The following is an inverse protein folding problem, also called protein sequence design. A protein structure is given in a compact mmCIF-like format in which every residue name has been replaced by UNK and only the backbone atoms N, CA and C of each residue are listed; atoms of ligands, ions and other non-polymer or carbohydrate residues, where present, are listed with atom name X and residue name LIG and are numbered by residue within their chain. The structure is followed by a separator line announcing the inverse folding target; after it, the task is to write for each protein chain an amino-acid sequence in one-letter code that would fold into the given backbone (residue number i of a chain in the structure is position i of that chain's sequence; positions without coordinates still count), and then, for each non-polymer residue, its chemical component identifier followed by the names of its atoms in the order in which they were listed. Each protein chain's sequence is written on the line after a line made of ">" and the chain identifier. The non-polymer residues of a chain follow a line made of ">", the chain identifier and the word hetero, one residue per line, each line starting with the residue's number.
data_IF_101290442805
#
_entry.id   IF_101290442805
#
_cell.length_a   1.000
_cell.length_b   1.000
_cell.length_c   1.000
_cell.angle_alpha   90.00
_cell.angle_beta   90.00
_cell.angle_gamma   90.00
#
_symmetry.space_group_name_H-M   'P 1'
#
loop_
_entity.id
_entity.type
_entity.pdbx_description
1 polymer ?
#
# COMPACT_ATOMS: atom_id res chain seq x y z
N UNK A 1 2.26 7.42 25.87
CA UNK A 1 3.03 8.41 25.12
C UNK A 1 2.30 8.29 23.99
N UNK A 2 2.30 9.02 22.99
CA UNK A 2 1.51 9.20 21.44
C UNK A 2 2.40 9.02 20.53
N UNK A 3 2.47 8.44 19.80
CA UNK A 3 3.29 8.50 17.75
C UNK A 3 2.94 9.66 16.81
N UNK A 4 3.35 10.27 16.50
CA UNK A 4 3.16 10.86 15.36
C UNK A 4 1.77 10.06 14.07
N UNK A 5 0.92 10.51 14.03
CA UNK A 5 0.04 9.72 12.84
C UNK A 5 -0.86 9.25 13.79
N UNK A 6 -0.83 8.73 15.27
CA UNK A 6 -1.73 7.99 16.32
C UNK A 6 -2.69 8.54 16.74
N UNK A 7 -3.81 8.21 17.01
CA UNK A 7 -4.54 8.95 18.02
C UNK A 7 -5.01 7.96 19.14
N UNK A 8 -5.44 8.86 20.61
CA UNK A 8 -5.93 8.34 21.92
C UNK A 8 -7.21 8.67 21.77
N UNK A 9 -8.73 8.10 22.31
CA UNK A 9 -9.37 8.19 22.54
C UNK A 9 -10.21 7.70 24.23
N UNK A 10 -10.54 8.74 24.64
CA UNK A 10 -11.40 8.58 26.03
C UNK A 10 -12.85 8.48 26.26
N UNK A 11 -14.08 7.41 26.56
CA UNK A 11 -15.18 7.90 26.77
C UNK A 11 -15.48 8.34 27.99
N UNK A 12 -16.90 8.90 28.40
CA UNK A 12 -17.42 9.59 29.68
C UNK A 12 -18.41 9.29 29.34
N UNK A 13 -19.14 8.67 30.34
CA UNK A 13 -20.91 9.01 30.19
C UNK A 13 -21.02 10.13 31.04
N UNK A 14 -21.53 11.56 30.91
CA UNK A 14 -21.40 12.80 31.00
C UNK A 14 -23.24 13.31 31.12
N UNK A 15 -23.42 13.82 32.31
CA UNK A 15 -24.54 14.70 32.92
C UNK A 15 -24.16 16.03 31.86
N UNK A 16 -24.52 16.57 30.84
CA UNK A 16 -23.82 17.65 30.13
C UNK A 16 -25.23 19.12 30.52
N UNK A 17 -25.84 18.65 31.27
CA UNK A 17 -26.37 19.92 31.96
C UNK A 17 -25.76 20.66 33.05
N UNK A 18 -24.54 20.32 34.00
CA UNK A 18 -23.34 20.76 34.46
C UNK A 18 -22.43 21.29 33.67
N UNK A 19 -22.27 20.98 32.08
CA UNK A 19 -21.16 21.46 31.24
C UNK A 19 -20.28 20.69 31.36
N UNK A 20 -19.07 20.81 30.51
CA UNK A 20 -17.72 19.94 30.67
C UNK A 20 -16.52 20.98 30.30
N UNK A 21 -15.50 21.19 30.88
CA UNK A 21 -14.22 21.54 30.34
C UNK A 21 -13.20 20.31 29.94
N UNK A 22 -12.62 20.46 29.64
CA UNK A 22 -11.17 19.64 28.68
C UNK A 22 -10.07 20.41 29.00
N UNK A 23 -9.09 20.18 28.97
CA UNK A 23 -7.98 20.74 29.01
C UNK A 23 -6.58 20.08 28.73
N UNK A 24 -6.11 19.67 27.35
CA UNK A 24 -5.26 19.02 27.16
C UNK A 24 -3.83 19.90 26.91
N UNK A 25 -2.62 19.16 27.66
CA UNK A 25 -1.75 19.64 28.16
C UNK A 25 -0.22 18.95 27.49
N UNK A 26 0.64 19.49 26.25
CA UNK A 26 2.03 18.63 26.39
C UNK A 26 3.02 19.61 27.20
N UNK A 27 4.29 19.01 27.09
CA UNK A 27 5.60 19.64 27.62
C UNK A 27 6.30 19.20 26.66
N UNK A 28 6.33 20.43 25.77
CA UNK A 28 6.67 20.77 23.85
C UNK A 28 7.94 20.81 24.01
N UNK A 29 8.77 19.98 23.05
CA UNK A 29 10.25 20.23 22.91
C UNK A 29 10.89 21.79 22.69
N UNK A 30 11.82 21.93 23.30
CA UNK A 30 12.37 23.48 22.60
C UNK A 30 12.35 23.46 20.93
N UNK A 31 11.61 24.55 20.62
CA UNK A 31 11.34 25.00 18.97
C UNK A 31 12.45 26.05 18.98
N UNK A 32 12.68 26.10 17.36
CA UNK A 32 13.79 27.25 17.27
C UNK A 32 13.48 28.70 17.18
N UNK A 33 14.49 28.90 17.80
CA UNK A 33 14.67 30.37 17.83
C UNK A 33 15.38 31.31 16.91
N UNK A 34 15.35 30.90 15.85
CA UNK A 34 15.96 31.48 14.59
C UNK A 34 14.65 31.44 13.57
N UNK A 35 13.56 31.17 13.60
CA UNK A 35 12.46 31.25 12.91
C UNK A 35 11.92 32.63 13.19
N UNK A 36 11.40 33.03 12.00
CA UNK A 36 10.47 34.55 11.80
C UNK A 36 9.33 34.26 13.02
N UNK A 37 9.16 35.89 13.34
CA UNK A 37 8.35 35.97 14.65
C UNK A 37 6.75 35.19 14.49
N UNK A 38 6.22 35.36 13.13
CA UNK A 38 5.06 34.75 12.78
C UNK A 38 5.28 33.03 12.18
N UNK A 39 5.81 32.32 12.42
CA UNK A 39 6.27 30.67 12.75
C UNK A 39 6.01 30.23 14.46
N UNK A 40 4.87 28.89 13.75
CA UNK A 40 5.15 28.06 15.02
C UNK A 40 6.25 27.84 15.40
N UNK A 41 6.36 27.61 16.91
CA UNK A 41 7.15 27.30 17.86
C UNK A 41 7.16 26.06 18.38
N UNK A 42 5.91 25.63 17.67
CA UNK A 42 5.54 23.85 18.49
C UNK A 42 6.25 23.21 17.66
N UNK A 43 7.20 22.20 17.91
CA UNK A 43 8.00 20.98 17.36
C UNK A 43 6.70 19.73 17.34
N UNK A 44 5.91 19.27 18.46
CA UNK A 44 5.15 18.19 18.62
C UNK A 44 3.80 18.66 18.41
N UNK A 45 2.68 18.63 17.65
CA UNK A 45 1.41 19.26 17.20
C UNK A 45 0.50 18.12 17.81
N UNK A 46 -0.23 18.65 18.96
CA UNK A 46 -1.10 17.39 19.11
C UNK A 46 -2.48 17.85 19.59
N UNK A 47 -3.77 17.86 18.83
CA UNK A 47 -5.01 18.01 18.34
C UNK A 47 -5.86 17.57 19.70
N UNK A 48 -6.71 18.63 20.23
CA UNK A 48 -7.68 17.79 21.52
C UNK A 48 -8.70 18.18 20.31
N UNK A 49 -9.84 16.69 20.27
CA UNK A 49 -11.26 16.96 19.96
C UNK A 49 -12.14 16.57 21.06
N UNK A 50 -13.05 17.11 21.37
CA UNK A 50 -14.31 16.45 21.93
C UNK A 50 -15.44 16.54 21.07
N UNK A 51 -16.03 15.06 21.33
CA UNK A 51 -17.27 15.04 20.63
C UNK A 51 -18.46 14.49 21.18
N UNK A 52 -19.48 15.13 21.89
CA UNK A 52 -20.34 14.64 22.30
C UNK A 52 -21.53 13.84 21.68
N UNK A 53 -22.56 13.18 22.57
CA UNK A 53 -22.85 11.80 22.19
C UNK A 53 -24.04 12.19 21.09
N UNK A 54 -24.62 13.37 20.37
CA UNK A 54 -25.45 13.22 19.25
C UNK A 54 -24.41 13.46 17.96
N UNK A 55 -22.80 13.69 18.09
CA UNK A 55 -21.87 13.29 16.79
C UNK A 55 -21.50 14.93 16.80
N UNK A 56 -21.51 15.92 17.50
CA UNK A 56 -21.12 17.23 17.27
C UNK A 56 -19.66 17.55 17.93
N UNK A 57 -18.45 18.10 17.05
CA UNK A 57 -16.89 17.85 17.16
C UNK A 57 -17.36 18.81 17.67
N UNK A 58 -16.18 19.08 18.60
CA UNK A 58 -15.46 20.68 19.44
C UNK A 58 -14.03 20.71 19.41
N UNK A 59 -12.85 21.27 18.31
CA UNK A 59 -11.77 21.10 18.31
C UNK A 59 -11.17 22.28 19.68
N UNK A 60 -10.01 21.80 19.92
CA UNK A 60 -9.23 22.64 20.91
C UNK A 60 -8.93 24.41 20.38
N UNK A 61 -9.20 24.93 21.55
CA UNK A 61 -9.24 26.60 21.44
C UNK A 61 -10.00 26.79 20.33
N UNK A 62 -10.85 26.30 19.49
CA UNK A 62 -12.02 26.86 19.05
C UNK A 62 -13.22 27.88 19.35
N UNK A 63 -12.49 28.99 19.75
CA UNK A 63 -13.67 29.47 20.78
C UNK A 63 -14.44 30.72 20.50
N UNK A 64 -15.49 31.25 21.09
CA UNK A 64 -16.79 32.20 20.74
C UNK A 64 -17.10 32.57 21.92
N UNK A 65 -17.03 33.94 22.60
CA UNK A 65 -17.47 34.77 24.20
C UNK A 65 -16.75 33.81 25.25
N UNK A 66 -15.83 32.97 25.42
CA UNK A 66 -15.09 32.19 26.12
C UNK A 66 -15.69 30.53 26.04
N UNK A 67 -16.77 30.62 25.16
CA UNK A 67 -16.79 29.18 25.25
C UNK A 67 -16.90 28.33 23.79
N UNK A 68 -17.00 26.78 23.83
CA UNK A 68 -16.28 26.31 22.27
C UNK A 68 -17.24 26.57 21.45
N UNK A 69 -17.22 26.72 20.02
CA UNK A 69 -17.68 26.49 19.04
C UNK A 69 -17.01 24.95 18.18
N UNK A 70 -18.34 25.16 16.82
CA UNK A 70 -18.12 24.35 16.11
C UNK A 70 -17.17 24.43 15.03
N UNK A 71 -16.84 23.77 13.96
CA UNK A 71 -16.89 24.29 13.15
C UNK A 71 -15.09 25.05 12.53
N UNK A 72 -14.50 25.11 12.94
CA UNK A 72 -13.20 25.95 13.31
C UNK A 72 -11.95 25.09 12.96
N UNK A 73 -11.17 25.49 12.66
CA UNK A 73 -10.18 24.76 12.52
C UNK A 73 -9.14 24.04 13.50
N UNK A 74 -7.98 23.17 13.69
CA UNK A 74 -7.15 22.46 14.95
C UNK A 74 -6.16 23.86 15.09
N UNK A 75 -5.91 23.91 16.32
CA UNK A 75 -5.22 24.78 16.72
C UNK A 75 -3.63 24.01 16.51
N UNK A 76 -2.57 24.82 16.03
CA UNK A 76 -1.11 24.39 15.65
C UNK A 76 -0.06 25.26 16.58
N UNK A 77 -0.54 25.94 17.52
CA UNK A 77 0.48 27.15 17.90
C UNK A 77 0.70 27.23 19.27
N UNK A 78 -0.23 26.34 19.98
CA UNK A 78 -0.20 25.90 21.53
C UNK A 78 0.07 24.73 21.68
N UNK A 79 0.79 25.03 22.86
CA UNK A 79 0.80 23.42 23.62
C UNK A 79 0.19 22.98 24.83
N UNK A 80 -1.22 24.15 24.69
CA UNK A 80 -2.24 23.82 25.59
C UNK A 80 -3.49 24.27 25.02
N UNK A 81 -4.37 23.12 24.56
CA UNK A 81 -5.75 23.30 24.15
C UNK A 81 -6.97 22.93 24.99
N UNK A 82 -8.14 23.47 25.10
CA UNK A 82 -8.58 23.67 25.93
C UNK A 82 -10.49 23.17 24.77
N UNK A 83 -11.44 22.32 25.59
CA UNK A 83 -12.74 22.57 25.02
C UNK A 83 -13.35 23.11 26.22
N UNK A 84 -14.57 24.17 25.96
CA UNK A 84 -15.32 24.39 27.41
C UNK A 84 -16.56 24.47 27.21
N UNK A 85 -17.79 23.89 27.59
CA UNK A 85 -19.20 24.09 27.12
C UNK A 85 -19.85 24.09 28.65
N UNK A 86 -20.94 25.50 28.46
CA UNK A 86 -21.34 25.50 30.02
C UNK A 86 -22.46 24.75 30.27
N UNK A 87 -23.31 24.09 28.95
CA UNK A 87 -23.84 22.95 28.74
C UNK A 87 -23.56 22.15 27.44
N UNK A 88 -24.37 20.91 27.70
CA UNK A 88 -24.27 20.31 26.68
C UNK A 88 -25.29 18.83 26.36
N UNK A 89 -25.40 18.27 25.77
CA UNK A 89 -26.29 17.22 25.81
C UNK A 89 -25.54 15.68 26.75
N UNK A 90 -26.58 15.24 27.69
CA UNK A 90 -26.22 14.11 28.51
C UNK A 90 -25.98 12.92 27.95
N UNK A 91 -24.87 12.15 28.17
CA UNK A 91 -24.58 10.94 27.30
C UNK A 91 -23.19 10.38 27.63
N UNK A 92 -23.14 9.82 26.57
CA UNK A 92 -21.36 9.44 25.90
C UNK A 92 -20.62 10.30 25.40
N UNK A 93 -19.37 10.98 25.71
CA UNK A 93 -18.74 11.78 25.18
C UNK A 93 -16.93 11.34 24.91
N UNK A 94 -16.73 11.54 24.11
CA UNK A 94 -15.43 11.06 23.54
C UNK A 94 -14.50 11.93 22.96
N UNK A 95 -13.34 11.80 24.09
CA UNK A 95 -12.14 12.51 24.11
C UNK A 95 -10.93 12.25 23.50
N UNK A 96 -10.91 12.69 21.91
CA UNK A 96 -9.51 12.08 21.15
C UNK A 96 -8.43 13.25 21.22
N UNK A 97 -7.45 12.81 21.34
CA UNK A 97 -6.06 13.34 20.83
C UNK A 97 -5.24 12.68 20.20
N UNK A 98 -5.49 12.91 19.04
CA UNK A 98 -4.37 13.14 17.34
C UNK A 98 -3.29 13.49 17.68
N UNK A 99 -2.08 13.13 17.24
CA UNK A 99 -0.59 13.48 16.74
C UNK A 99 -0.52 13.79 15.25
N UNK A 100 -0.80 15.43 15.23
CA UNK A 100 -0.58 15.11 13.69
C UNK A 100 1.13 15.97 13.27
N UNK A 101 1.90 15.87 13.95
CA UNK A 101 3.24 15.76 13.63
C UNK A 101 3.74 15.79 15.09
N UNK A 102 5.62 16.00 14.11
CA UNK A 102 6.71 16.17 15.28
C UNK A 102 7.63 14.75 15.47
N UNK A 103 7.67 14.69 16.87
CA UNK A 103 8.59 13.42 17.60
C UNK A 103 7.47 12.83 18.42
N UNK A 104 7.60 11.85 19.04
CA UNK A 104 6.76 10.88 20.20
C UNK A 104 6.51 11.67 21.09
N UNK A 105 5.34 12.19 21.90
CA UNK A 105 5.30 12.72 22.76
C UNK A 105 4.54 12.74 23.66
N UNK A 106 4.67 13.06 25.11
CA UNK A 106 3.49 12.70 26.20
C UNK A 106 2.90 13.89 26.61
N UNK A 107 1.42 13.96 27.04
CA UNK A 107 0.83 14.81 27.58
C UNK A 107 -0.09 14.34 28.96
N UNK A 108 -0.70 15.13 29.21
CA UNK A 108 -1.63 15.19 30.59
C UNK A 108 -3.06 15.91 29.96
N UNK A 109 -4.00 15.14 30.48
CA UNK A 109 -5.53 15.26 30.66
C UNK A 109 -6.19 16.00 31.42
N UNK A 110 -6.73 16.72 31.38
CA UNK A 110 -7.92 17.55 32.74
C UNK A 110 -9.48 17.49 32.13
N UNK A 111 -9.90 16.86 32.89
CA UNK A 111 -11.76 16.68 32.38
C UNK A 111 -12.19 17.10 33.71
N UNK A 112 -13.08 18.56 33.58
CA UNK A 112 -14.21 18.51 34.29
C UNK A 112 -15.11 18.66 34.14
N UNK A 113 -16.46 17.90 34.80
CA UNK A 113 -17.76 17.33 34.39
C UNK A 113 -18.52 16.56 35.41
N UNK A 114 -19.70 16.21 35.49
CA UNK A 114 -20.00 15.51 36.65
C UNK A 114 -20.51 14.31 35.30
N UNK A 115 -20.69 13.31 35.75
CA UNK A 115 -19.95 11.87 35.37
C UNK A 115 -19.16 10.82 35.78
N UNK A 116 -18.75 9.71 34.95
CA UNK A 116 -18.47 8.99 35.26
C UNK A 116 -17.29 8.53 33.98
N UNK A 117 -16.21 7.56 34.22
CA UNK A 117 -15.52 7.26 33.36
C UNK A 117 -16.50 5.77 32.74
N UNK A 118 -16.28 5.59 31.53
CA UNK A 118 -17.31 4.42 30.71
C UNK A 118 -16.14 3.93 29.42
N UNK A 119 -14.77 3.37 30.09
CA UNK A 119 -13.69 2.88 29.21
C UNK A 119 -14.49 1.75 28.33
N UNK A 120 -14.21 2.08 26.46
CA UNK A 120 -14.72 1.27 25.34
C UNK A 120 -12.93 1.11 24.79
N UNK A 121 -13.06 0.03 24.04
CA UNK A 121 -12.16 -0.58 23.43
C UNK A 121 -12.26 0.30 22.14
N UNK A 122 -10.82 0.20 21.39
CA UNK A 122 -10.86 0.88 20.00
C UNK A 122 -9.57 0.35 19.06
N UNK A 123 -9.93 -0.58 18.07
CA UNK A 123 -9.30 -1.15 17.56
C UNK A 123 -9.08 -0.18 16.03
N UNK A 124 -8.09 -0.14 15.62
CA UNK A 124 -7.40 0.89 14.52
C UNK A 124 -6.46 0.61 13.90
N UNK A 125 -6.45 0.89 12.63
CA UNK A 125 -5.75 1.00 11.57
C UNK A 125 -5.17 2.44 11.57
N UNK A 126 -3.70 3.09 11.45
CA UNK A 126 -2.79 3.47 11.13
C UNK A 126 -1.95 3.66 9.61
N UNK A 127 -1.59 4.57 9.10
CA UNK A 127 -0.90 4.53 7.92
C UNK A 127 0.19 3.62 7.13
N UNK A 128 0.58 3.09 8.58
CA UNK A 128 1.72 1.78 8.76
C UNK A 128 1.49 0.49 8.90
N UNK A 129 -0.29 0.24 8.97
CA UNK A 129 -0.93 -0.98 9.37
C UNK A 129 -0.78 -1.69 8.31
N UNK A 130 -0.41 -1.33 6.73
CA UNK A 130 0.29 -2.26 6.37
C UNK A 130 1.36 -2.13 5.48
N UNK A 131 2.45 -3.02 5.32
CA UNK A 131 4.15 -2.74 5.22
C UNK A 131 3.93 -4.15 4.23
N UNK A 132 4.65 -3.82 3.36
CA UNK A 132 5.28 -4.38 2.28
C UNK A 132 6.53 -4.62 1.88
N UNK A 133 7.32 -5.43 1.74
CA UNK A 133 8.93 -5.59 1.20
C UNK A 133 8.72 -4.48 -0.06
N UNK A 134 8.06 -4.98 -1.18
CA UNK A 134 8.49 -4.22 -1.87
C UNK A 134 7.03 -3.73 -2.68
N UNK A 135 6.61 -2.91 -3.12
CA UNK A 135 5.31 -1.95 -3.96
C UNK A 135 4.93 -2.45 -5.32
N UNK A 136 6.48 -3.20 -5.99
CA UNK A 136 6.34 -3.51 -7.49
C UNK A 136 7.24 -4.60 -7.77
N UNK A 137 6.55 -5.76 -6.65
CA UNK A 137 7.30 -7.65 -7.09
C UNK A 137 6.98 -7.80 -8.46
N UNK A 138 7.97 -9.00 -8.41
CA UNK A 138 7.68 -9.62 -9.62
C UNK A 138 6.60 -10.65 -9.63
N UNK A 139 6.28 -11.17 -10.62
CA UNK A 139 4.66 -12.03 -10.73
C UNK A 139 6.04 -13.63 -9.91
N UNK A 140 5.05 -14.09 -9.07
CA UNK A 140 5.72 -15.33 -8.10
C UNK A 140 7.04 -15.00 -7.92
N UNK A 141 7.11 -13.60 -7.33
CA UNK A 141 8.06 -13.68 -6.19
C UNK A 141 7.40 -13.49 -5.11
N UNK A 142 8.57 -13.77 -3.89
CA UNK A 142 7.85 -13.78 -2.65
C UNK A 142 7.73 -12.04 -1.79
N UNK A 143 6.71 -11.37 -1.68
CA UNK A 143 6.58 -10.50 -0.53
C UNK A 143 6.37 -11.00 0.97
N UNK A 144 7.49 -10.02 1.39
CA UNK A 144 7.20 -10.13 3.07
C UNK A 144 6.11 -8.90 3.37
N UNK A 145 4.94 -9.02 3.54
CA UNK A 145 3.72 -8.26 4.45
C UNK A 145 3.63 -8.19 6.01
N UNK A 146 3.51 -7.46 6.42
CA UNK A 146 3.54 -6.91 7.84
C UNK A 146 2.70 -5.94 8.19
N UNK A 147 1.29 -7.09 9.17
CA UNK A 147 0.58 -6.00 9.18
C UNK A 147 0.65 -5.80 11.07
N UNK A 148 0.21 -3.87 10.99
CA UNK A 148 0.21 -4.12 12.65
C UNK A 148 -1.27 -2.99 13.01
N UNK A 149 -1.66 -2.57 14.26
CA UNK A 149 -2.34 -2.15 14.56
C UNK A 149 -2.16 -1.69 15.84
N UNK A 150 -3.56 -0.58 16.63
CA UNK A 150 -3.16 -0.82 17.97
C UNK A 150 -4.92 -0.47 18.83
N UNK A 151 -4.80 -0.68 19.90
CA UNK A 151 -6.18 -0.47 20.50
C UNK A 151 -5.63 0.82 21.16
N UNK A 152 -6.52 1.76 20.58
CA UNK A 152 -6.39 3.23 20.41
C UNK A 152 -7.38 3.82 21.85
N UNK A 153 -7.95 3.26 22.75
CA UNK A 153 -8.61 3.64 23.65
C UNK A 153 -8.18 2.53 25.01
N UNK A 154 -8.66 2.73 26.14
CA UNK A 154 -8.57 2.45 27.42
C UNK A 154 -8.82 1.42 27.84
N UNK A 155 -9.84 0.48 27.40
CA UNK A 155 -10.86 -0.37 27.55
C UNK A 155 -10.15 -1.92 26.97
N UNK A 156 -9.59 -2.98 27.56
CA UNK A 156 -9.08 -4.07 26.81
C UNK A 156 -10.29 -4.60 25.81
N UNK A 157 -10.00 -5.56 25.03
CA UNK A 157 -10.60 -5.89 24.11
C UNK A 157 -10.95 -7.33 23.91
N UNK A 158 -12.48 -7.48 23.93
CA UNK A 158 -12.58 -9.33 23.79
C UNK A 158 -11.26 -10.03 22.92
N UNK A 159 -11.51 -11.21 22.32
CA UNK A 159 -10.86 -11.89 21.22
C UNK A 159 -11.74 -11.59 19.94
N UNK A 160 -10.73 -10.87 18.79
CA UNK A 160 -11.60 -10.65 17.98
C UNK A 160 -10.83 -11.29 16.69
N UNK A 161 -11.30 -11.49 15.20
CA UNK A 161 -11.09 -11.67 14.16
C UNK A 161 -10.06 -11.01 13.19
N UNK A 162 -8.89 -10.79 12.38
CA UNK A 162 -8.18 -9.94 11.97
C UNK A 162 -8.27 -10.98 10.94
N UNK A 163 -8.65 -9.97 9.49
CA UNK A 163 -8.66 -10.69 7.75
C UNK A 163 -7.57 -10.09 6.93
N UNK A 164 -7.08 -10.47 6.14
CA UNK A 164 -6.04 -9.83 5.36
C UNK A 164 -6.82 -10.37 3.93
N UNK A 165 -7.02 -9.39 3.23
CA UNK A 165 -7.62 -10.20 1.37
C UNK A 165 -6.92 -9.21 0.32
N UNK A 166 -6.99 -10.30 -0.67
CA UNK A 166 -6.23 -8.91 -1.84
C UNK A 166 -7.62 -9.17 -2.24
N UNK A 167 -8.04 -7.85 -2.69
CA UNK A 167 -9.57 -7.42 -2.73
C UNK A 167 -10.12 -7.42 -4.29
N UNK A 168 -8.55 -7.48 -5.25
CA UNK A 168 -8.74 -7.17 -6.62
C UNK A 168 -9.31 -8.67 -7.19
N UNK A 169 -8.67 -9.91 -6.33
CA UNK A 169 -8.78 -11.45 -6.70
C UNK A 169 -10.05 -11.72 -5.50
N UNK A 170 -10.20 -11.15 -4.91
CA UNK A 170 -11.00 -11.95 -3.83
C UNK A 170 -10.63 -13.04 -3.08
N UNK A 171 -9.35 -12.92 -2.69
CA UNK A 171 -8.86 -14.00 -2.16
C UNK A 171 -8.47 -13.44 -0.66
N UNK A 172 -9.05 -14.40 -0.01
CA UNK A 172 -8.19 -14.32 1.89
C UNK A 172 -7.08 -14.53 1.96
N UNK A 173 -6.04 -13.59 2.22
CA UNK A 173 -4.74 -14.41 2.14
C UNK A 173 -4.20 -14.91 3.35
N UNK A 174 -4.52 -14.16 4.65
CA UNK A 174 -4.77 -14.70 5.93
C UNK A 174 -6.28 -13.92 6.92
N UNK A 175 -6.33 -15.10 7.67
CA UNK A 175 -7.24 -14.93 8.46
C UNK A 175 -6.77 -15.44 10.17
N UNK A 176 -7.42 -15.19 10.85
CA UNK A 176 -6.74 -15.39 12.82
C UNK A 176 -7.50 -14.62 13.80
N UNK A 177 -7.90 -15.40 14.66
CA UNK A 177 -8.20 -14.88 15.82
C UNK A 177 -7.59 -14.42 16.81
N UNK A 178 -7.23 -12.73 17.68
CA UNK A 178 -6.26 -12.46 18.16
C UNK A 178 -6.99 -12.71 19.69
N UNK A 179 -5.71 -12.89 20.35
CA UNK A 179 -5.97 -12.50 21.87
C UNK A 179 -6.37 -10.99 22.50
N UNK A 180 -7.16 -10.51 23.25
CA UNK A 180 -7.49 -9.66 23.65
C UNK A 180 -6.37 -8.49 23.95
N UNK A 181 -6.66 -7.46 22.77
CA UNK A 181 -5.91 -6.25 22.99
C UNK A 181 -5.77 -5.20 24.33
N UNK A 182 -4.83 -4.69 25.26
CA UNK A 182 -5.08 -3.72 25.87
C UNK A 182 -4.94 -2.57 25.72
N UNK A 183 -5.74 -1.98 26.28
CA UNK A 183 -5.79 -0.15 26.10
C UNK A 183 -3.84 0.53 25.66
N UNK A 184 -4.02 0.96 24.44
CA UNK A 184 -3.04 1.99 24.15
C UNK A 184 -1.90 0.78 23.40
N UNK A 185 -2.25 -0.76 23.53
CA UNK A 185 -1.04 -1.32 23.03
C UNK A 185 -1.71 -1.58 21.78
N UNK A 186 -0.63 -2.14 21.07
CA UNK A 186 -0.64 -2.39 19.59
C UNK A 186 -0.15 -4.23 19.52
N UNK A 187 -0.82 -4.84 18.64
CA UNK A 187 -0.45 -5.79 17.76
C UNK A 187 0.05 -5.60 16.51
N UNK A 188 0.89 -6.89 15.84
CA UNK A 188 1.46 -7.75 14.71
C UNK A 188 1.80 -8.50 14.33
N UNK A 189 1.71 -8.86 13.10
CA UNK A 189 2.21 -10.36 12.47
C UNK A 189 2.84 -10.12 11.32
N UNK A 190 3.28 -10.69 10.64
CA UNK A 190 4.20 -10.72 9.33
C UNK A 190 3.88 -12.33 8.50
N UNK A 191 4.20 -12.33 7.44
CA UNK A 191 3.99 -13.72 6.51
C UNK A 191 4.22 -13.12 5.23
N UNK A 192 4.87 -14.24 4.39
CA UNK A 192 5.04 -13.89 3.05
C UNK A 192 4.18 -14.42 2.29
N UNK A 193 3.83 -13.81 1.32
CA UNK A 193 2.74 -14.43 -0.04
C UNK A 193 3.33 -13.82 -1.39
N UNK A 194 3.04 -14.56 -2.44
CA UNK A 194 3.40 -14.62 -3.62
C UNK A 194 2.37 -14.13 -4.68
N UNK A 195 2.50 -13.82 -5.61
CA UNK A 195 1.15 -13.33 -6.61
C UNK A 195 1.19 -13.89 -7.81
N UNK A 196 0.10 -14.23 -8.15
CA UNK A 196 0.62 -15.28 -9.50
C UNK A 196 -0.05 -14.06 -10.75
N UNK A 197 -0.58 -13.43 -10.90
CA UNK A 197 -1.03 -12.53 -11.85
C UNK A 197 -0.46 -11.12 -11.96
N UNK A 198 -0.06 -10.28 -12.54
CA UNK A 198 0.32 -9.34 -12.96
C UNK A 198 -0.94 -7.82 -13.02
N UNK A 199 -0.76 -6.53 -12.52
CA UNK A 199 -1.30 -5.85 -12.55
C UNK A 199 -1.26 -5.25 -10.95
N UNK A 200 -2.49 -4.36 -10.74
CA UNK A 200 -2.62 -3.70 -9.64
C UNK A 200 -3.24 -4.52 -8.91
N UNK A 201 -2.85 -5.30 -7.14
CA UNK A 201 -3.42 -5.98 -6.31
C UNK A 201 -3.65 -4.73 -4.84
N UNK A 202 -4.57 -4.65 -4.54
CA UNK A 202 -5.24 -4.10 -3.40
C UNK A 202 -5.10 -4.98 -2.42
N UNK A 203 -4.36 -4.65 -1.17
CA UNK A 203 -4.44 -5.64 -0.19
C UNK A 203 -5.11 -5.14 0.77
N UNK A 204 -6.24 -5.80 1.61
CA UNK A 204 -7.18 -4.71 2.32
C UNK A 204 -6.78 -5.50 3.39
N UNK A 205 -6.34 -4.89 5.23
CA UNK A 205 -6.64 -5.47 6.23
C UNK A 205 -7.95 -4.82 7.05
N UNK A 206 -8.37 -5.37 7.51
CA UNK A 206 -9.95 -5.80 8.43
C UNK A 206 -9.53 -6.27 9.75
N UNK A 207 -9.74 -5.28 10.49
CA UNK A 207 -9.68 -5.64 12.54
C UNK A 207 -11.59 -5.70 12.56
N UNK A 208 -11.51 -7.14 13.43
CA UNK A 208 -12.52 -7.52 13.82
C UNK A 208 -13.72 -7.79 12.81
N UNK A 209 -13.55 -8.63 12.00
CA UNK A 209 -14.01 -8.52 10.66
C UNK A 209 -15.43 -9.15 11.09
N UNK A 210 -15.45 -9.86 12.71
CA UNK A 210 -16.82 -10.15 12.92
C UNK A 210 -18.08 -9.46 13.66
N UNK A 211 -17.01 -8.15 14.31
CA UNK A 211 -18.08 -7.57 14.76
C UNK A 211 -18.82 -7.72 16.20
N UNK A 212 -17.41 -8.54 16.82
CA UNK A 212 -17.86 -8.79 17.84
C UNK A 212 -17.31 -8.65 19.36
N UNK A 213 -16.40 -6.76 18.84
CA UNK A 213 -16.23 -6.38 19.98
C UNK A 213 -16.28 -4.83 19.92
N UNK A 214 -16.87 -4.68 21.19
CA UNK A 214 -17.66 -3.66 21.00
C UNK A 214 -16.78 -2.27 21.10
N UNK A 215 -16.82 -1.41 19.82
CA UNK A 215 -15.50 -0.56 19.96
C UNK A 215 -16.17 1.09 19.62
N UNK A 216 -15.31 1.94 20.41
CA UNK A 216 -15.67 3.52 20.35
C UNK A 216 -15.92 3.96 18.80
N UNK A 217 -15.67 3.08 17.79
CA UNK A 217 -15.61 3.61 16.30
C UNK A 217 -15.38 2.25 15.47
N UNK A 218 -16.38 1.87 14.60
CA UNK A 218 -16.52 0.48 14.06
C UNK A 218 -17.42 1.03 12.71
N UNK A 219 -18.35 -0.15 12.22
CA UNK A 219 -18.85 0.14 11.48
C UNK A 219 -20.39 0.29 11.47
N UNK A 220 -20.19 0.34 13.08
CA UNK A 220 -22.11 0.46 13.55
C UNK A 220 -22.19 1.77 13.97
N UNK A 221 -21.24 2.30 14.95
CA UNK A 221 -21.20 3.57 15.44
C UNK A 221 -19.63 4.38 15.41
N UNK A 222 -19.49 5.68 15.26
CA UNK A 222 -18.71 6.20 14.83
C UNK A 222 -18.41 6.29 13.60
N UNK A 223 -16.89 6.25 13.16
CA UNK A 223 -16.42 5.92 11.99
C UNK A 223 -15.23 4.85 11.71
N UNK A 224 -15.59 3.91 11.03
CA UNK A 224 -15.23 2.78 10.62
C UNK A 224 -13.62 3.01 10.51
N UNK A 225 -12.72 2.91 11.47
CA UNK A 225 -11.57 2.84 11.48
C UNK A 225 -10.16 1.75 11.32
N UNK A 226 -11.42 0.60 11.08
CA UNK A 226 -10.49 -0.60 11.27
C UNK A 226 -9.91 -1.49 10.02
N UNK A 227 -10.19 -0.69 8.87
CA UNK A 227 -9.48 -1.45 7.70
C UNK A 227 -8.77 -0.42 7.27
N UNK A 228 -7.55 -0.63 6.25
CA UNK A 228 -6.56 -0.31 5.57
C UNK A 228 -6.63 -0.59 3.94
N UNK A 229 -6.29 -0.26 3.43
CA UNK A 229 -5.77 -0.69 1.73
C UNK A 229 -4.49 0.02 1.34
N UNK A 230 -3.95 -0.86 0.38
CA UNK A 230 -2.09 -1.10 0.35
C UNK A 230 -2.24 -1.73 -0.92
N UNK A 231 -2.07 -0.41 -2.51
CA UNK A 231 -1.66 -1.45 -3.34
C UNK A 231 -0.34 -1.76 -4.03
N UNK A 232 0.29 -2.72 -3.91
CA UNK A 232 0.54 -3.36 -4.63
C UNK A 232 0.97 -3.56 -6.36
N UNK A 233 1.52 -3.33 -7.29
CA UNK A 233 1.63 -3.22 -8.61
C UNK A 233 2.26 -4.50 -8.93
N UNK A 234 2.08 -5.75 -9.44
CA UNK A 234 2.86 -7.08 -9.75
C UNK A 234 2.99 -7.06 -10.99
N UNK A 235 4.58 -6.97 -11.56
CA UNK A 235 5.24 -6.92 -12.16
C UNK A 235 5.69 -8.37 -13.07
N UNK A 236 5.59 -8.28 -14.51
CA UNK A 236 6.47 -9.70 -15.11
C UNK A 236 7.32 -9.35 -15.91
N UNK A 237 8.46 -9.54 -15.84
CA UNK A 237 9.12 -9.35 -17.18
C UNK A 237 8.98 -10.75 -18.23
N UNK A 238 9.30 -10.06 -19.23
CA UNK A 238 9.47 -10.97 -20.18
C UNK A 238 9.35 -10.32 -21.77
N UNK A 239 10.42 -11.16 -22.54
CA UNK A 239 9.63 -10.96 -24.01
C UNK A 239 10.20 -12.37 -24.66
N UNK A 240 8.99 -12.66 -25.50
CA UNK A 240 9.09 -14.27 -26.08
C UNK A 240 9.41 -13.97 -27.15
N UNK A 241 10.24 -14.98 -28.05
CA UNK A 241 10.62 -14.86 -29.67
C UNK A 241 10.27 -16.16 -29.91
N UNK A 242 8.66 -16.33 -30.97
CA UNK A 242 8.74 -17.43 -31.51
C UNK A 242 8.76 -17.56 -33.20
N UNK A 243 9.89 -18.14 -33.39
CA UNK A 243 9.71 -18.60 -34.66
C UNK A 243 9.23 -19.57 -35.15
N UNK A 244 8.82 -19.34 -36.56
CA UNK A 244 7.54 -19.21 -37.30
C UNK A 244 7.94 -20.99 -38.39
N UNK A 245 7.13 -21.73 -38.87
CA UNK A 245 7.25 -22.92 -39.54
C UNK A 245 7.61 -22.41 -40.52
N UNK A 246 8.62 -23.01 -41.73
CA UNK A 246 8.91 -22.93 -43.36
C UNK A 246 7.55 -22.44 -44.22
N UNK A 247 6.29 -22.49 -43.57
CA UNK A 247 5.07 -22.51 -44.27
C UNK A 247 4.60 -21.06 -43.37
N UNK A 248 5.35 -20.09 -43.28
CA UNK A 248 4.87 -18.89 -42.21
C UNK A 248 4.04 -19.47 -41.00
N UNK A 249 3.70 -20.66 -40.35
CA UNK A 249 2.64 -20.64 -39.12
C UNK A 249 3.16 -20.78 -38.08
N UNK A 250 2.51 -20.36 -37.22
CA UNK A 250 2.86 -20.42 -35.73
C UNK A 250 2.76 -21.79 -35.73
N UNK A 251 4.26 -22.33 -34.95
CA UNK A 251 4.06 -23.67 -33.98
C UNK A 251 3.26 -24.01 -32.86
N UNK A 252 2.48 -25.13 -33.00
CA UNK A 252 1.46 -25.75 -32.10
C UNK A 252 1.91 -26.65 -31.06
N UNK A 253 2.97 -26.62 -30.78
CA UNK A 253 3.32 -27.40 -29.95
C UNK A 253 5.73 -27.25 -29.55
N UNK A 254 5.51 -28.04 -28.79
CA UNK A 254 7.56 -28.01 -28.44
C UNK A 254 8.26 -28.49 -29.64
N UNK A 255 7.58 -29.62 -30.22
CA UNK A 255 8.44 -30.18 -31.75
C UNK A 255 8.04 -29.51 -32.26
N UNK A 256 7.39 -28.84 -32.90
CA UNK A 256 7.27 -27.82 -33.64
C UNK A 256 8.03 -26.94 -33.75
N UNK A 257 8.30 -26.27 -32.52
CA UNK A 257 8.97 -25.55 -32.18
C UNK A 257 10.35 -25.25 -32.03
N UNK A 258 11.07 -26.61 -31.77
CA UNK A 258 12.58 -27.03 -32.13
C UNK A 258 12.67 -27.37 -33.74
N UNK A 259 11.49 -27.52 -34.41
CA UNK A 259 11.55 -27.71 -36.38
C UNK A 259 11.82 -26.06 -36.56
N UNK A 260 10.96 -25.15 -36.02
CA UNK A 260 10.97 -23.60 -36.75
C UNK A 260 12.05 -23.36 -36.17
N UNK A 261 13.09 -23.45 -35.11
CA UNK A 261 14.36 -22.75 -34.72
C UNK A 261 15.38 -23.65 -35.84
N UNK A 262 15.05 -24.04 -36.82
CA UNK A 262 15.97 -24.43 -37.83
C UNK A 262 15.34 -24.32 -39.01
N UNK A 263 16.35 -23.31 -39.97
CA UNK A 263 15.87 -23.57 -41.00
C UNK A 263 16.85 -23.91 -42.46
N UNK A 264 17.18 -24.60 -42.90
CA UNK A 264 18.14 -25.29 -43.85
C UNK A 264 18.02 -24.49 -45.15
N UNK A 265 18.85 -23.84 -46.09
CA UNK A 265 18.93 -23.72 -47.37
C UNK A 265 19.48 -25.22 -48.02
N UNK A 266 19.53 -25.35 -48.80
CA UNK A 266 20.06 -25.72 -50.00
C UNK A 266 20.75 -24.69 -51.08
N UNK A 267 21.88 -24.46 -51.05
CA UNK A 267 22.91 -23.24 -51.99
C UNK A 267 22.38 -24.14 -53.58
N UNK A 268 22.52 -25.13 -54.13
CA UNK A 268 21.54 -25.62 -55.37
C UNK A 268 20.44 -25.29 -55.60
N UNK A 269 19.63 -25.14 -55.09
CA UNK A 269 17.95 -25.25 -55.43
C UNK A 269 17.56 -23.91 -54.37
N UNK A 270 18.44 -22.98 -54.00
CA UNK A 270 17.70 -21.34 -53.38
C UNK A 270 18.98 -20.62 -53.03
N UNK A 271 18.55 -19.80 -53.07
CA UNK A 271 19.59 -18.38 -52.95
C UNK A 271 19.04 -17.09 -52.06
N UNK A 272 18.27 -17.79 -50.99
CA UNK A 272 18.04 -17.20 -50.12
C UNK A 272 17.46 -18.13 -48.92
N UNK A 273 17.08 -17.68 -47.25
CA UNK A 273 16.47 -17.78 -46.47
C UNK A 273 15.74 -16.74 -45.31
N UNK A 274 14.04 -16.85 -45.42
CA UNK A 274 13.48 -15.86 -44.29
C UNK A 274 13.01 -16.63 -43.62
N UNK A 275 13.56 -15.73 -42.62
CA UNK A 275 12.80 -16.12 -40.95
C UNK A 275 11.98 -15.62 -40.73
N UNK A 276 10.93 -15.98 -40.17
CA UNK A 276 9.27 -15.27 -40.02
C UNK A 276 9.77 -15.47 -38.26
N UNK A 277 9.76 -14.09 -37.65
CA UNK A 277 9.97 -14.46 -35.58
C UNK A 277 8.71 -13.72 -35.50
N UNK A 278 7.84 -14.15 -34.21
CA UNK A 278 7.28 -12.78 -33.56
C UNK A 278 7.99 -12.53 -32.40
N UNK A 279 8.00 -11.48 -32.43
CA UNK A 279 8.29 -10.76 -30.94
C UNK A 279 6.77 -10.56 -30.12
N UNK A 280 6.67 -10.97 -28.80
CA UNK A 280 5.49 -11.06 -27.93
C UNK A 280 6.43 -10.32 -26.27
N UNK A 281 5.99 -9.07 -25.94
CA UNK A 281 6.28 -8.48 -24.84
C UNK A 281 4.85 -9.16 -24.02
N UNK A 282 6.08 -10.05 -22.95
CA UNK A 282 4.75 -10.69 -21.59
C UNK A 282 5.44 -10.56 -20.53
N UNK A 283 6.24 -8.95 -20.93
CA UNK A 283 6.18 -8.41 -19.36
C UNK A 283 5.07 -7.32 -19.13
N UNK A 284 5.33 -6.24 -17.91
CA UNK A 284 5.06 -5.34 -17.83
C UNK A 284 5.48 -4.00 -17.96
N UNK A 285 7.18 -4.28 -18.40
CA UNK A 285 7.49 -3.17 -19.05
C UNK A 285 7.52 -3.17 -20.54
N UNK A 286 8.09 -1.47 -20.81
CA UNK A 286 8.37 -1.21 -22.17
C UNK A 286 10.06 -1.94 -22.44
N UNK A 287 10.14 -2.50 -22.85
CA UNK A 287 11.28 -3.15 -23.55
C UNK A 287 11.85 -3.16 -24.70
N UNK A 288 13.19 -2.33 -25.03
CA UNK A 288 14.03 -2.16 -25.92
C UNK A 288 14.35 -3.70 -26.57
N UNK A 289 13.81 -4.08 -27.59
CA UNK A 289 14.90 -4.98 -28.40
C UNK A 289 15.97 -4.91 -29.34
N UNK A 290 17.47 -5.16 -29.01
CA UNK A 290 17.97 -5.31 -30.35
C UNK A 290 18.53 -7.15 -30.78
N UNK A 291 17.69 -6.69 -32.43
CA UNK A 291 18.18 -8.09 -32.98
C UNK A 291 19.41 -8.11 -33.76
N UNK A 292 19.92 -8.95 -33.31
CA UNK A 292 21.77 -9.39 -33.77
C UNK A 292 21.77 -10.45 -34.78
N UNK A 293 21.98 -10.55 -35.60
CA UNK A 293 22.45 -11.52 -37.37
C UNK A 293 24.19 -11.77 -36.96
N UNK A 294 24.10 -13.16 -36.90
CA UNK A 294 25.78 -13.14 -37.03
C UNK A 294 25.99 -14.09 -38.65
N UNK A 295 27.01 -13.33 -38.57
CA UNK A 295 27.94 -13.93 -39.98
C UNK A 295 27.28 -15.15 -40.55
N UNK A 296 27.04 -15.78 -41.78
CA UNK A 296 26.16 -16.87 -42.19
C UNK A 296 27.84 -17.75 -42.30
N UNK A 297 27.42 -18.88 -41.82
CA UNK A 297 28.76 -20.50 -41.09
C UNK A 297 28.53 -21.39 -41.87
N UNK A 298 29.28 -22.17 -42.72
CA UNK A 298 29.32 -23.36 -43.19
C UNK A 298 29.37 -24.28 -42.55
N UNK A 299 28.61 -25.46 -41.88
CA UNK A 299 28.75 -26.56 -41.06
C UNK A 299 30.11 -27.77 -41.95
N UNK A 300 30.84 -27.93 -41.78
CA UNK A 300 31.59 -28.78 -42.05
C UNK A 300 30.96 -30.64 -41.45
N UNK A 301 31.24 -31.39 -42.12
CA UNK A 301 31.03 -33.16 -41.59
C UNK A 301 31.38 -33.19 -39.95
N UNK A 302 32.46 -32.56 -39.45
CA UNK A 302 32.98 -32.87 -38.45
C UNK A 302 31.70 -31.78 -37.10
N UNK A 303 30.84 -31.16 -37.70
CA UNK A 303 30.21 -30.13 -36.47
C UNK A 303 31.15 -28.53 -36.92
N UNK A 304 32.05 -28.55 -37.23
CA UNK A 304 32.77 -27.14 -36.96
C UNK A 304 32.14 -26.11 -38.20
N UNK A 305 32.33 -24.99 -37.47
CA UNK A 305 31.30 -23.78 -38.30
C UNK A 305 32.42 -23.12 -39.10
N UNK A 306 32.67 -22.91 -39.79
CA UNK A 306 33.60 -22.25 -41.04
C UNK A 306 33.24 -20.50 -41.39
N UNK A 307 33.44 -19.76 -42.10
CA UNK A 307 32.84 -18.47 -42.49
C UNK A 307 33.13 -19.11 -44.38
N UNK A 308 31.62 -18.57 -44.62
CA UNK A 308 31.76 -19.09 -46.02
C UNK A 308 32.53 -18.47 -46.87
N UNK A 309 32.65 -19.01 -47.98
CA UNK A 309 33.50 -18.14 -49.41
C UNK A 309 32.80 -17.01 -49.84
N UNK A 310 31.40 -17.18 -49.98
CA UNK A 310 29.99 -16.34 -50.42
C UNK A 310 30.17 -15.05 -49.46
N UNK A 311 29.55 -14.01 -50.17
CA UNK A 311 28.84 -12.46 -49.44
C UNK A 311 27.89 -12.71 -49.29
N UNK A 312 27.39 -12.45 -48.08
CA UNK A 312 26.02 -12.57 -47.41
C UNK A 312 25.01 -11.59 -46.86
N UNK A 313 23.94 -10.69 -47.57
CA UNK A 313 23.51 -9.36 -47.31
C UNK A 313 22.44 -9.87 -46.44
N UNK A 314 22.19 -8.79 -45.42
CA UNK A 314 21.45 -8.91 -44.34
C UNK A 314 20.41 -7.99 -44.32
N UNK A 315 19.06 -7.93 -44.13
CA UNK A 315 18.40 -7.18 -43.74
C UNK A 315 17.39 -7.78 -42.66
N UNK A 316 16.50 -6.77 -41.88
CA UNK A 316 15.64 -6.77 -41.24
C UNK A 316 14.43 -5.95 -41.30
N UNK A 317 13.14 -6.30 -41.56
CA UNK A 317 12.24 -5.49 -41.96
C UNK A 317 11.22 -5.62 -40.65
N UNK A 318 10.63 -4.23 -40.46
CA UNK A 318 9.47 -4.40 -39.46
C UNK A 318 8.85 -4.68 -40.01
N UNK A 319 8.02 -5.42 -40.62
CA UNK A 319 6.83 -6.69 -41.06
C UNK A 319 7.77 -8.13 -41.17
N UNK A 320 8.47 -7.62 -39.97
CA UNK A 320 8.87 -9.61 -39.45
C UNK A 320 8.99 -10.35 -40.88
N UNK A 321 9.83 -9.82 -41.83
CA UNK A 321 10.24 -10.80 -43.09
C UNK A 321 11.88 -10.58 -42.72
N UNK A 322 12.87 -11.56 -42.58
CA UNK A 322 14.27 -11.42 -42.79
C UNK A 322 14.76 -11.73 -44.33
N UNK A 323 15.25 -11.14 -44.71
CA UNK A 323 15.55 -11.20 -46.11
C UNK A 323 17.13 -11.17 -46.14
N UNK A 324 17.93 -12.34 -46.77
CA UNK A 324 19.35 -12.25 -46.91
C UNK A 324 19.40 -13.07 -48.54
N UNK A 325 19.64 -11.83 -49.26
CA UNK A 325 19.94 -11.96 -50.95
C UNK A 325 21.28 -12.70 -50.38
N UNK A 326 21.81 -13.48 -51.69
CA UNK A 326 22.64 -14.18 -52.02
C UNK A 326 23.17 -12.90 -53.02
N UNK A 327 24.39 -12.42 -53.56
CA UNK A 327 24.79 -11.87 -54.90
C UNK A 327 26.17 -13.04 -55.24
N UNK A 328 26.05 -14.42 -56.01
CA UNK A 328 26.93 -15.26 -56.29
C UNK A 328 27.46 -14.46 -58.19
N UNK A 329 28.77 -13.86 -58.05
CA UNK A 329 29.49 -14.56 -59.55
C UNK A 329 30.15 -15.36 -59.69
N UNK A 330 29.71 -16.32 -60.55
CA UNK A 330 30.67 -17.37 -61.38
C UNK A 330 31.88 -17.33 -61.18
#
# INVERSE_FOLDING_TARGET
>A
MLSPGLSYSYNYAIDGSYGIDVTLVWNDREGSSSSSQSASRLVSDLDLTVTSPDGTTYKGNDFANGFSTTGGSKDSLNNVERVRLASGATGDWTISVAHSGGSQQGYALVISAVGNENPISDLAVFGGSIWASQLTPLENDYVLLRMAWVNQAPATTAPYEVVVEDITDGEVIWSGTRDPLQGGASDSFSFQKQFTTTGIHTIRLTLDATNNVTEMNDEVDGTNNNVLELDLNITAIGVRVIPHLPDGSMPADSDEVEIARKQVLDPSTGVEVSWDLTLANEGTSDEEIVLVVTPVQMMEENGALQPTEDEWEKSASERAHFHSPLRGCC
#
